data_IF_092852896319
#
_entry.id   IF_092852896319
#
_cell.length_a   1.000
_cell.length_b   1.000
_cell.length_c   1.000
_cell.angle_alpha   90.00
_cell.angle_beta   90.00
_cell.angle_gamma   90.00
#
_symmetry.space_group_name_H-M   'P 1'
#
loop_
_entity.id
_entity.type
_entity.pdbx_description
1 polymer ?
#
# COMPACT_ATOMS: atom_id res chain seq x y z
N UNK A 1 -8.55 -2.84 -8.87
CA UNK A 1 -8.30 -1.09 -9.50
C UNK A 1 -9.23 -0.62 -9.28
N UNK A 2 -9.07 0.76 -8.50
CA UNK A 2 -9.72 1.79 -7.93
C UNK A 2 -9.86 2.95 -8.89
N UNK A 3 -11.30 3.08 -9.14
CA UNK A 3 -11.16 4.64 -10.39
C UNK A 3 -12.39 5.66 -9.42
N UNK A 4 -12.37 6.77 -10.33
CA UNK A 4 -12.93 7.98 -9.69
C UNK A 4 -12.47 9.20 -9.97
N UNK A 5 -13.49 10.52 -10.04
CA UNK A 5 -13.40 11.55 -10.52
C UNK A 5 -12.26 12.06 -9.80
N UNK A 6 -11.64 13.03 -10.44
CA UNK A 6 -10.74 14.22 -9.55
C UNK A 6 -11.33 14.95 -7.83
N UNK A 7 -10.27 14.42 -6.86
CA UNK A 7 -10.67 14.76 -5.86
C UNK A 7 -11.93 14.03 -5.50
N UNK A 8 -12.31 12.73 -5.56
CA UNK A 8 -13.24 12.11 -4.75
C UNK A 8 -12.32 11.58 -3.85
N UNK A 9 -11.14 11.43 -3.58
CA UNK A 9 -10.31 10.49 -2.08
C UNK A 9 -9.26 9.43 -2.62
N UNK A 10 -9.04 9.24 -3.48
CA UNK A 10 -8.61 7.92 -3.73
C UNK A 10 -7.27 7.99 -3.00
N UNK A 11 -6.41 8.94 -2.71
CA UNK A 11 -4.92 9.41 -1.97
C UNK A 11 -5.70 9.11 -0.66
N UNK A 12 -6.79 9.78 -0.53
CA UNK A 12 -7.24 9.57 1.15
C UNK A 12 -7.53 8.78 1.62
N UNK A 13 -8.04 7.37 0.49
CA UNK A 13 -8.19 6.02 0.73
C UNK A 13 -7.27 5.39 0.83
N UNK A 14 -5.61 5.40 0.59
CA UNK A 14 -4.63 5.12 0.89
C UNK A 14 -3.97 5.54 1.82
N UNK A 15 -4.32 6.73 2.58
CA UNK A 15 -3.24 7.23 3.58
C UNK A 15 -4.62 6.09 4.82
N UNK A 16 -5.92 6.32 4.88
CA UNK A 16 -6.85 5.46 5.58
C UNK A 16 -6.62 4.20 5.85
N UNK A 17 -6.19 3.76 4.53
CA UNK A 17 -5.69 1.90 4.64
C UNK A 17 -4.33 1.80 5.42
N UNK A 18 -3.28 2.75 5.09
CA UNK A 18 -1.91 2.76 5.67
C UNK A 18 -2.02 3.28 6.75
N UNK A 19 -3.17 3.62 7.36
CA UNK A 19 -2.93 4.25 9.42
C UNK A 19 -2.68 3.18 10.15
N UNK A 20 -2.48 1.84 9.90
CA UNK A 20 -2.64 0.87 10.55
C UNK A 20 -0.84 0.42 10.55
N UNK A 21 -0.13 0.76 9.48
CA UNK A 21 1.20 1.01 9.59
C UNK A 21 1.78 1.57 10.35
N UNK A 22 1.19 2.56 10.58
CA UNK A 22 1.51 4.22 11.92
C UNK A 22 1.01 3.64 13.17
N UNK A 23 -0.35 2.63 13.15
CA UNK A 23 -0.72 2.71 14.81
C UNK A 23 0.23 1.34 15.23
N UNK A 24 0.50 0.33 14.29
CA UNK A 24 0.88 -1.12 14.92
C UNK A 24 2.48 -1.20 14.61
N UNK A 25 3.50 -0.31 14.08
CA UNK A 25 4.74 0.00 13.76
C UNK A 25 5.81 0.99 14.35
N UNK A 26 7.07 1.31 14.37
CA UNK A 26 7.73 2.19 14.48
C UNK A 26 7.58 3.21 13.53
N UNK A 27 7.07 3.38 12.75
CA UNK A 27 7.37 3.80 11.05
C UNK A 27 6.22 5.59 11.42
N UNK A 28 7.03 6.25 11.66
CA UNK A 28 6.00 7.99 11.66
C UNK A 28 5.54 7.98 10.08
N UNK A 29 4.88 9.04 11.01
CA UNK A 29 3.60 9.73 10.05
C UNK A 29 4.71 11.27 9.20
N UNK A 30 4.56 11.12 8.08
CA UNK A 30 4.73 12.04 7.40
C UNK A 30 4.34 13.54 7.56
N UNK A 31 5.29 14.83 7.49
CA UNK A 31 4.35 16.10 8.02
C UNK A 31 3.32 16.20 7.52
N UNK A 32 3.00 16.15 6.66
CA UNK A 32 1.33 16.14 5.67
C UNK A 32 0.62 15.28 6.48
N UNK A 33 0.86 14.11 6.99
CA UNK A 33 -0.24 13.31 7.83
C UNK A 33 -0.01 13.55 9.26
N UNK A 34 0.99 14.87 9.76
CA UNK A 34 0.66 14.68 11.63
C UNK A 34 -0.07 16.43 11.43
N UNK A 35 -0.29 16.82 10.34
CA UNK A 35 -1.05 18.04 10.58
C UNK A 35 -2.67 17.17 11.20
N UNK A 36 -2.86 17.61 13.14
CA UNK A 36 -4.41 16.80 13.03
C UNK A 36 -5.16 18.09 12.63
N UNK A 37 -5.13 18.92 11.90
CA UNK A 37 -6.04 19.75 11.56
C UNK A 37 -6.52 19.28 10.37
N UNK A 38 -6.28 18.20 9.64
CA UNK A 38 -6.94 17.78 8.18
C UNK A 38 -6.91 16.30 8.12
N UNK A 39 -6.82 15.69 10.01
CA UNK A 39 -7.00 14.18 10.58
C UNK A 39 -8.68 13.56 9.87
N UNK A 40 -9.51 14.26 10.68
CA UNK A 40 -10.71 14.35 10.89
C UNK A 40 -11.99 14.90 9.52
N UNK A 41 -12.54 14.44 9.09
CA UNK A 41 -13.77 14.91 8.36
C UNK A 41 -13.90 15.91 8.48
N UNK A 42 -14.11 17.12 7.77
CA UNK A 42 -14.55 18.21 8.57
C UNK A 42 -15.82 18.33 8.24
N UNK A 43 -16.89 17.75 7.27
CA UNK A 43 -17.75 17.79 7.05
C UNK A 43 -18.42 16.97 8.12
N UNK A 44 -17.85 16.30 9.00
CA UNK A 44 -18.25 15.17 10.03
C UNK A 44 -18.62 15.63 11.69
N UNK A 45 -20.00 15.39 12.26
CA UNK A 45 -19.44 15.41 13.34
C UNK A 45 -19.24 14.92 14.34
N UNK A 46 -18.63 13.88 13.80
CA UNK A 46 -17.55 12.38 14.52
C UNK A 46 -16.42 13.31 15.14
N UNK A 47 -15.89 12.54 16.92
CA UNK A 47 -14.51 13.52 17.38
C UNK A 47 -13.45 12.61 16.61
N UNK A 48 -13.84 11.50 16.14
CA UNK A 48 -12.61 10.44 15.91
C UNK A 48 -13.26 9.89 14.72
N UNK A 49 -11.76 9.49 13.97
CA UNK A 49 -12.59 8.53 12.97
C UNK A 49 -12.14 7.19 13.39
N UNK A 50 -12.74 5.82 12.64
CA UNK A 50 -13.05 4.94 13.07
C UNK A 50 -12.29 4.01 12.22
N UNK A 51 -11.54 2.99 12.02
CA UNK A 51 -10.63 2.25 11.24
C UNK A 51 -10.95 0.54 11.71
N UNK A 52 -11.42 0.01 10.32
CA UNK A 52 -11.74 -1.48 10.74
C UNK A 52 -11.27 -2.25 9.89
N UNK A 53 -9.88 -3.34 10.20
CA UNK A 53 -9.63 -3.70 9.28
C UNK A 53 -10.27 -5.57 9.49
N UNK A 54 -10.23 -6.50 8.32
CA UNK A 54 -10.46 -8.02 8.57
C UNK A 54 -9.58 -8.83 7.92
N UNK A 55 -8.52 -9.33 8.34
CA UNK A 55 -7.96 -10.51 8.09
C UNK A 55 -8.26 -11.94 7.97
N UNK A 56 -8.30 -12.62 6.68
CA UNK A 56 -8.16 -14.32 6.89
C UNK A 56 -6.60 -14.75 6.94
N UNK A 57 -6.62 -15.35 8.28
CA UNK A 57 -5.20 -16.40 8.47
C UNK A 57 -5.54 -17.45 8.37
N UNK A 58 -4.90 -18.41 7.36
CA UNK A 58 -5.28 -20.25 7.25
C UNK A 58 -6.75 -20.35 7.82
N UNK A 59 -7.92 -19.45 7.14
CA UNK A 59 -9.37 -19.83 7.29
C UNK A 59 -9.77 -19.49 8.96
N UNK A 60 -8.52 -18.89 9.62
CA UNK A 60 -9.20 -17.83 10.38
C UNK A 60 -9.73 -16.38 10.47
N UNK A 61 -10.82 -15.92 10.43
CA UNK A 61 -11.09 -14.50 10.87
C UNK A 61 -10.34 -14.14 12.12
N UNK A 62 -9.86 -12.66 11.68
CA UNK A 62 -9.33 -11.38 12.23
C UNK A 62 -9.67 -10.55 12.41
N UNK A 63 -10.63 -9.90 12.94
CA UNK A 63 -10.83 -8.51 13.38
C UNK A 63 -9.95 -7.31 14.15
N UNK A 64 -9.66 -6.56 13.32
CA UNK A 64 -9.04 -4.87 14.41
C UNK A 64 -9.81 -3.81 13.74
N UNK A 65 -9.85 -3.64 15.12
CA UNK A 65 -10.75 -1.85 15.21
C UNK A 65 -10.15 -0.64 16.08
N UNK A 66 -10.08 0.21 15.27
CA UNK A 66 -9.84 1.35 16.09
C UNK A 66 -10.86 2.73 15.92
N UNK A 67 -10.20 3.43 17.06
CA UNK A 67 -10.53 5.01 17.11
C UNK A 67 -9.47 5.73 17.15
N UNK A 68 -9.74 7.06 16.28
CA UNK A 68 -8.60 7.64 16.66
C UNK A 68 -9.00 9.57 16.54
N UNK A 69 -9.19 10.54 17.59
CA UNK A 69 -9.39 11.50 17.71
C UNK A 69 -8.22 12.31 17.05
N UNK A 70 -6.77 12.61 17.02
CA UNK A 70 -5.96 12.83 16.35
C UNK A 70 -4.90 11.79 15.61
N UNK A 71 -3.35 11.92 14.80
CA UNK A 71 -3.25 10.83 14.11
C UNK A 71 -2.49 10.08 15.02
N UNK A 72 -2.14 11.00 16.77
CA UNK A 72 -0.97 10.23 17.08
C UNK A 72 -1.94 9.96 18.86
N UNK A 73 -3.25 9.87 18.33
CA UNK A 73 -4.31 9.66 20.02
C UNK A 73 -5.59 8.69 19.29
N UNK A 74 -4.95 7.37 19.72
CA UNK A 74 -5.62 6.37 20.24
C UNK A 74 -6.94 6.22 21.24
N UNK A 75 -8.13 6.12 21.26
CA UNK A 75 -9.10 6.23 21.78
C UNK A 75 -10.14 5.11 21.95
N UNK A 76 -10.24 4.46 21.00
CA UNK A 76 -10.87 3.29 20.83
C UNK A 76 -9.90 1.93 20.54
N UNK A 77 -10.33 0.73 21.03
CA UNK A 77 -9.17 -0.29 20.61
C UNK A 77 -9.73 -1.73 20.36
N UNK A 78 -10.30 -2.38 19.57
CA UNK A 78 -10.57 -3.60 19.98
C UNK A 78 -10.01 -5.46 18.96
N UNK A 79 -10.14 -5.85 19.46
CA UNK A 79 -9.25 -7.27 18.31
C UNK A 79 -10.15 -8.30 18.56
N UNK A 80 -10.11 -9.39 17.55
CA UNK A 80 -11.38 -10.51 17.50
C UNK A 80 -10.71 -11.25 16.85
N UNK A 81 -10.64 -13.04 17.38
CA UNK A 81 -10.29 -13.71 16.11
C UNK A 81 -11.19 -14.87 16.84
N UNK A 82 -11.63 -15.38 15.37
CA UNK A 82 -13.30 -16.27 14.85
C UNK A 82 -14.14 -15.95 15.46
N UNK A 83 -14.42 -14.58 15.66
CA UNK A 83 -15.42 -13.72 16.38
C UNK A 83 -15.56 -13.93 17.63
N UNK A 84 -14.32 -14.21 18.44
CA UNK A 84 -14.04 -14.01 20.05
C UNK A 84 -13.58 -12.62 20.43
N UNK A 85 -13.87 -11.52 21.50
CA UNK A 85 -13.24 -10.75 22.02
C UNK A 85 -11.70 -11.27 22.15
N UNK A 86 -10.95 -10.79 21.85
CA UNK A 86 -9.69 -10.79 23.00
C UNK A 86 -9.56 -9.72 23.51
N UNK A 87 -9.45 -8.51 23.15
CA UNK A 87 -9.22 -7.08 23.78
C UNK A 87 -10.32 -6.23 23.48
N UNK A 88 -11.16 -5.17 24.30
CA UNK A 88 -11.62 -4.21 23.84
C UNK A 88 -10.99 -3.10 25.19
N UNK A 89 -10.04 -1.93 24.67
CA UNK A 89 -10.12 -0.65 25.21
C UNK A 89 -11.16 0.14 24.58
N UNK A 90 -11.85 0.76 25.98
CA UNK A 90 -12.31 2.14 25.40
C UNK A 90 -12.35 3.27 26.51
N UNK A 91 -11.25 4.00 25.74
CA UNK A 91 -11.11 5.34 26.34
C UNK A 91 -12.11 6.89 26.17
N UNK A 92 -13.10 6.21 26.04
CA UNK A 92 -14.45 7.17 25.77
C UNK A 92 -15.25 7.19 26.46
N UNK A 93 -15.86 5.80 26.95
CA UNK A 93 -16.62 5.36 27.83
C UNK A 93 -16.33 4.89 29.04
N UNK A 94 -14.62 4.36 29.07
CA UNK A 94 -14.35 3.64 30.07
C UNK A 94 -14.81 2.09 30.17
N UNK A 95 -14.99 1.47 29.61
CA UNK A 95 -15.40 0.09 29.43
C UNK A 95 -14.19 -0.49 28.69
N UNK A 96 -13.25 -1.35 29.79
CA UNK A 96 -12.03 -2.26 29.00
C UNK A 96 -12.33 -3.77 29.29
N UNK A 97 -11.88 -4.30 28.72
CA UNK A 97 -12.29 -5.48 28.68
C UNK A 97 -10.85 -6.43 28.08
N UNK A 98 -10.18 -7.56 28.75
CA UNK A 98 -8.77 -7.65 28.31
C UNK A 98 -8.38 -9.35 28.84
N UNK A 99 -9.64 -9.75 28.71
CA UNK A 99 -10.09 -10.96 29.62
C UNK A 99 -9.20 -12.57 28.66
N UNK A 100 -9.79 -12.04 27.39
CA UNK A 100 -9.27 -12.98 26.30
C UNK A 100 -7.58 -12.86 25.72
N UNK A 101 -6.51 -11.76 26.27
CA UNK A 101 -5.55 -11.63 26.38
C UNK A 101 -4.29 -13.26 26.57
N UNK A 102 -5.65 -14.17 28.18
CA UNK A 102 -5.08 -14.84 28.33
C UNK A 102 -4.74 -16.13 27.86
N UNK A 103 -5.41 -16.46 26.93
CA UNK A 103 -5.18 -17.49 25.66
C UNK A 103 -4.41 -16.96 24.52
N UNK A 104 -3.73 -15.59 24.80
CA UNK A 104 -2.66 -15.38 24.10
C UNK A 104 -0.80 -15.16 25.14
N UNK A 105 -1.02 -15.79 25.80
CA UNK A 105 0.32 -15.52 26.69
C UNK A 105 0.47 -14.19 27.46
N UNK A 106 -0.51 -13.29 27.68
CA UNK A 106 -0.65 -12.11 27.65
C UNK A 106 -1.34 -11.69 29.08
N UNK A 107 -2.05 -12.58 30.01
CA UNK A 107 -3.04 -12.53 30.77
C UNK A 107 -2.52 -12.27 32.08
N UNK A 108 -1.18 -12.05 32.08
CA UNK A 108 -0.55 -11.23 33.29
C UNK A 108 0.33 -10.19 33.05
N UNK A 109 0.00 -9.38 31.71
CA UNK A 109 0.34 -8.28 31.82
C UNK A 109 -0.34 -7.27 31.85
N UNK A 110 0.44 -5.98 31.99
CA UNK A 110 -1.03 -4.72 32.48
C UNK A 110 -0.90 -3.89 31.48
N UNK A 111 -1.88 -3.79 30.91
CA UNK A 111 -2.33 -3.24 29.92
C UNK A 111 -3.27 -2.04 29.97
N UNK A 112 -3.22 -1.35 31.25
CA UNK A 112 -3.56 0.14 31.43
C UNK A 112 -2.85 0.63 30.77
N UNK A 113 -3.19 1.22 29.88
CA UNK A 113 -3.12 1.99 28.06
C UNK A 113 -3.88 3.37 28.26
N UNK A 114 -3.23 4.16 28.85
CA UNK A 114 -3.95 5.70 28.42
C UNK A 114 -4.35 6.01 26.64
N UNK A 115 -4.98 7.29 26.59
CA UNK A 115 -5.37 7.69 25.62
C UNK A 115 -3.90 8.08 24.47
N UNK A 116 -3.86 7.64 23.56
CA UNK A 116 -2.43 7.72 23.13
C UNK A 116 -1.99 7.26 21.89
N UNK A 117 -0.59 7.46 21.67
CA UNK A 117 -0.11 6.77 20.34
C UNK A 117 0.30 5.37 20.58
N UNK A 118 0.46 4.82 21.44
CA UNK A 118 0.53 3.22 21.84
C UNK A 118 -1.06 2.62 21.97
N UNK A 119 -0.18 1.24 20.53
CA UNK A 119 -1.83 0.34 20.51
C UNK A 119 -1.71 -0.16 21.51
N UNK A 120 -2.81 -1.67 22.24
CA UNK A 120 -2.77 -2.42 22.98
C UNK A 120 -1.71 -3.46 22.15
N UNK A 121 -2.98 -3.87 20.91
CA UNK A 121 -1.86 -5.11 20.18
C UNK A 121 -0.34 -4.97 20.02
N UNK A 122 -0.49 -4.04 19.55
CA UNK A 122 1.55 -3.36 19.46
C UNK A 122 2.24 -3.68 20.80
N UNK A 123 1.56 -2.91 21.68
CA UNK A 123 2.23 -3.59 23.49
C UNK A 123 2.15 -5.09 23.83
N UNK A 124 1.11 -5.49 23.64
CA UNK A 124 1.32 -6.68 23.78
C UNK A 124 1.85 -7.52 23.44
N UNK A 125 2.01 -7.13 21.77
CA UNK A 125 3.36 -8.67 21.06
C UNK A 125 4.37 -7.74 21.47
N UNK A 126 4.60 -6.77 21.27
CA UNK A 126 6.27 -6.18 21.80
C UNK A 126 6.59 -6.76 23.18
N UNK A 127 5.90 -7.26 24.27
CA UNK A 127 6.13 -7.10 25.54
C UNK A 127 5.89 -8.98 26.25
N UNK A 128 5.48 -9.53 25.21
CA UNK A 128 4.86 -11.13 25.45
C UNK A 128 5.58 -11.94 24.25
N UNK A 129 6.12 -13.24 24.85
CA UNK A 129 6.34 -14.13 23.80
C UNK A 129 4.85 -14.71 23.03
N UNK A 130 4.95 -14.83 22.05
CA UNK A 130 4.12 -14.86 21.50
C UNK A 130 4.09 -16.46 20.49
N UNK A 131 3.17 -17.41 20.79
CA UNK A 131 3.76 -18.52 19.77
C UNK A 131 3.83 -18.25 18.26
N UNK A 132 4.44 -19.09 17.44
CA UNK A 132 4.87 -19.16 16.22
C UNK A 132 3.09 -19.35 15.21
N UNK A 133 2.82 -18.23 14.49
CA UNK A 133 1.67 -18.46 14.14
C UNK A 133 0.36 -17.92 14.57
N UNK A 134 1.06 -17.02 16.45
CA UNK A 134 -0.13 -16.19 17.20
C UNK A 134 -0.84 -15.41 15.95
N UNK A 135 -2.16 -15.38 16.09
CA UNK A 135 -3.10 -14.27 15.12
C UNK A 135 -2.75 -12.91 15.62
N UNK A 136 -2.50 -12.45 16.63
CA UNK A 136 -1.75 -11.28 17.28
C UNK A 136 -0.20 -10.77 16.52
N UNK A 137 0.63 -11.70 16.13
CA UNK A 137 2.08 -11.57 15.74
C UNK A 137 1.74 -11.70 14.11
N UNK A 138 0.78 -12.36 13.61
CA UNK A 138 0.61 -12.49 12.22
C UNK A 138 0.15 -10.90 11.94
N UNK A 139 -1.03 -10.20 12.40
CA UNK A 139 -1.33 -9.11 12.04
C UNK A 139 -0.44 -8.12 12.19
N UNK A 140 0.42 -8.04 13.33
CA UNK A 140 1.75 -6.98 13.13
C UNK A 140 2.59 -7.72 11.71
N UNK A 141 3.26 -8.75 11.66
CA UNK A 141 3.85 -8.69 11.15
C UNK A 141 3.24 -8.86 9.13
N UNK A 142 1.85 -8.79 8.93
CA UNK A 142 1.89 -8.67 7.88
C UNK A 142 1.99 -6.86 7.57
N UNK A 143 1.39 -6.20 8.21
CA UNK A 143 1.06 -5.01 8.64
C UNK A 143 2.71 -4.13 8.37
N UNK A 144 3.52 -4.90 8.95
CA UNK A 144 4.76 -4.60 8.59
C UNK A 144 5.79 -4.58 7.71
N UNK A 145 4.69 -5.22 6.70
CA UNK A 145 5.09 -5.64 5.20
C UNK A 145 4.50 -5.29 4.44
N UNK A 146 3.74 -4.32 4.65
CA UNK A 146 2.61 -3.49 3.42
C UNK A 146 3.61 -2.25 2.95
N UNK A 147 2.93 -2.07 1.83
CA UNK A 147 4.11 -1.36 0.95
C UNK A 147 3.30 -0.28 0.21
N UNK A 148 3.68 1.33 0.07
CA UNK A 148 2.82 1.77 -0.81
C UNK A 148 3.67 3.40 -1.62
N UNK A 149 3.22 2.83 -2.86
CA UNK A 149 3.63 3.57 -3.56
C UNK A 149 3.03 4.75 -3.48
N UNK A 150 4.31 5.83 -3.34
CA UNK A 150 3.40 7.41 -3.71
C UNK A 150 3.97 8.08 -5.13
N UNK A 151 3.49 7.82 -6.43
CA UNK A 151 3.91 8.09 -7.56
C UNK A 151 4.16 9.15 -8.20
N UNK A 152 3.29 10.58 -7.58
CA UNK A 152 3.05 11.70 -7.77
C UNK A 152 4.21 12.35 -7.04
N UNK A 153 4.42 11.59 -5.68
CA UNK A 153 5.72 12.32 -4.96
C UNK A 153 6.93 11.89 -4.89
N UNK A 154 7.68 12.35 -5.73
CA UNK A 154 8.91 11.93 -5.77
C UNK A 154 9.44 10.47 -6.45
N UNK A 155 8.33 10.02 -6.22
CA UNK A 155 8.52 8.51 -6.57
C UNK A 155 9.01 7.37 -5.19
N UNK A 156 8.23 8.36 -4.23
CA UNK A 156 8.47 7.37 -2.60
C UNK A 156 7.65 6.39 -2.37
N UNK A 157 7.85 5.94 -1.43
CA UNK A 157 7.19 4.87 -1.23
C UNK A 157 7.19 5.09 0.49
N UNK A 158 5.72 4.15 1.30
CA UNK A 158 5.49 4.01 2.63
C UNK A 158 5.44 2.69 2.85
N UNK A 159 5.84 1.81 3.95
CA UNK A 159 6.02 1.05 4.80
C UNK A 159 6.81 0.36 5.06
N UNK A 160 7.25 -0.68 4.09
CA UNK A 160 8.70 -1.46 4.31
C UNK A 160 9.43 -1.23 4.34
N UNK A 161 10.68 -0.50 5.26
CA UNK A 161 11.91 -0.31 4.82
C UNK A 161 13.26 -1.05 4.74
N UNK A 162 13.37 -1.59 3.49
CA UNK A 162 14.61 -1.97 3.31
C UNK A 162 16.37 -1.05 3.89
N UNK A 163 16.25 -1.03 4.77
CA UNK A 163 17.69 -0.64 5.26
C UNK A 163 17.80 1.30 4.66
N UNK A 164 18.99 1.95 4.64
CA UNK A 164 19.78 3.22 4.17
C UNK A 164 19.92 2.88 2.55
N UNK A 165 20.42 2.05 1.97
CA UNK A 165 20.57 1.66 0.90
C UNK A 165 20.03 2.70 -0.48
N UNK A 166 20.43 2.95 -1.55
CA UNK A 166 19.87 3.70 -2.64
C UNK A 166 19.55 2.42 -3.16
N UNK A 167 18.74 2.83 -4.49
CA UNK A 167 18.29 1.69 -5.45
C UNK A 167 19.25 1.45 -5.96
N UNK A 168 20.01 2.57 -6.87
CA UNK A 168 21.53 2.83 -7.58
C UNK A 168 22.26 1.71 -6.73
N UNK A 169 22.60 1.96 -5.48
CA UNK A 169 23.28 1.06 -4.76
C UNK A 169 23.15 -0.23 -5.12
N UNK A 170 22.00 -0.55 -4.68
CA UNK A 170 21.20 -1.76 -4.76
C UNK A 170 21.43 -2.91 -6.18
N UNK A 171 21.44 -2.36 -7.61
CA UNK A 171 21.88 -2.20 -8.59
C UNK A 171 23.11 -2.39 -8.44
N UNK A 172 24.02 -2.06 -8.36
CA UNK A 172 25.39 -2.08 -8.31
C UNK A 172 25.89 -3.12 -7.38
N UNK A 173 25.66 -3.04 -6.13
CA UNK A 173 25.93 -4.42 -5.90
C UNK A 173 25.79 -5.89 -5.88
N UNK A 174 24.23 -5.84 -6.23
CA UNK A 174 23.90 -7.15 -7.18
C UNK A 174 23.94 -7.63 -8.39
N UNK A 175 24.87 -6.30 -8.81
CA UNK A 175 25.82 -7.00 -10.64
C UNK A 175 23.57 -6.91 -11.09
N UNK A 176 22.90 -5.91 -10.99
CA UNK A 176 21.58 -6.02 -11.51
C UNK A 176 21.26 -4.76 -12.58
N UNK A 177 21.91 -3.93 -12.81
CA UNK A 177 22.41 -2.88 -13.41
C UNK A 177 22.28 -3.53 -15.11
N UNK A 178 22.51 -4.11 -15.42
CA UNK A 178 22.06 -5.04 -17.11
C UNK A 178 21.24 -5.66 -17.57
N UNK A 179 20.47 -6.40 -15.97
CA UNK A 179 19.26 -7.04 -16.29
C UNK A 179 17.92 -5.92 -16.19
N UNK A 180 18.41 -4.79 -15.01
CA UNK A 180 17.36 -3.63 -15.52
C UNK A 180 17.80 -2.43 -16.50
N UNK A 181 18.75 -2.97 -17.37
CA UNK A 181 19.04 -2.24 -18.73
C UNK A 181 18.04 -3.46 -19.45
N UNK A 182 17.70 -4.42 -19.46
CA UNK A 182 17.26 -5.62 -20.02
C UNK A 182 15.55 -5.09 -19.49
N UNK A 183 15.70 -4.99 -18.75
CA UNK A 183 13.34 -4.84 -17.90
C UNK A 183 13.04 -3.50 -18.67
N UNK A 184 14.25 -2.23 -18.93
CA UNK A 184 13.54 -0.94 -19.40
C UNK A 184 12.99 -1.01 -21.30
N UNK A 185 14.09 -2.43 -21.52
CA UNK A 185 13.64 -2.23 -22.97
C UNK A 185 12.73 -3.58 -22.99
N UNK A 186 12.58 -4.18 -22.47
CA UNK A 186 11.44 -5.45 -22.47
C UNK A 186 10.14 -4.81 -22.03
N UNK A 187 10.10 -4.07 -21.14
CA UNK A 187 8.87 -3.06 -20.29
C UNK A 187 8.10 -1.84 -21.35
N UNK A 188 9.15 -0.55 -21.55
CA UNK A 188 8.98 0.56 -22.05
C UNK A 188 9.94 0.29 -23.18
N UNK A 189 10.57 -0.45 -23.75
CA UNK A 189 10.87 0.05 -25.05
C UNK A 189 12.35 1.21 -25.19
N UNK A 190 12.80 1.20 -23.87
CA UNK A 190 13.73 2.27 -23.78
C UNK A 190 15.28 1.40 -23.82
N UNK A 191 15.78 1.99 -25.13
CA UNK A 191 17.15 1.57 -25.63
C UNK A 191 17.71 2.36 -24.86
N UNK A 192 18.69 1.93 -23.94
CA UNK A 192 19.76 2.79 -23.03
C UNK A 192 21.16 1.69 -22.61
N UNK A 193 22.50 2.49 -22.94
CA UNK A 193 23.30 1.51 -22.26
C UNK A 193 24.01 2.00 -21.23
N UNK A 194 23.72 1.03 -19.75
CA UNK A 194 23.99 1.44 -18.76
C UNK A 194 25.20 0.77 -17.79
N UNK A 195 26.35 1.32 -18.04
CA UNK A 195 27.53 1.13 -17.43
C UNK A 195 27.73 1.80 -16.11
N UNK A 196 29.14 0.93 -14.94
CA UNK A 196 28.74 1.25 -14.01
C UNK A 196 30.34 1.96 -13.86
N UNK A 197 30.28 3.18 -13.84
CA UNK A 197 31.83 4.07 -13.58
C UNK A 197 32.62 4.12 -12.05
N UNK A 198 33.60 4.37 -11.94
CA UNK A 198 33.72 4.45 -10.73
C UNK A 198 34.22 6.04 -10.56
N UNK A 199 33.36 7.14 -10.39
CA UNK A 199 33.53 8.34 -9.86
C UNK A 199 34.23 8.93 -8.12
N UNK A 200 35.00 9.34 -8.26
CA UNK A 200 35.97 9.93 -6.87
C UNK A 200 35.54 8.36 -5.88
N UNK A 201 36.31 7.53 -6.67
CA UNK A 201 36.17 5.75 -5.91
C UNK A 201 34.75 5.40 -5.53
N UNK A 202 33.95 5.45 -5.98
CA UNK A 202 32.24 5.56 -5.76
C UNK A 202 31.81 5.08 -7.24
N UNK A 203 31.29 3.98 -6.79
CA UNK A 203 30.34 3.41 -8.29
C UNK A 203 29.17 3.86 -8.51
N UNK A 204 28.76 4.53 -9.91
CA UNK A 204 27.83 5.38 -10.16
C UNK A 204 27.62 4.79 -11.45
N UNK A 205 25.91 5.00 -12.00
CA UNK A 205 25.50 4.32 -12.86
C UNK A 205 25.48 5.59 -13.96
N UNK A 206 26.05 5.11 -15.48
CA UNK A 206 25.84 6.08 -16.06
C UNK A 206 25.40 5.40 -17.76
N UNK A 207 25.19 6.47 -18.15
CA UNK A 207 24.04 6.24 -20.10
C UNK A 207 25.45 6.57 -20.78
N UNK A 208 25.81 5.54 -21.67
CA UNK A 208 26.68 6.07 -22.59
C UNK A 208 25.80 6.29 -23.92
N UNK A 209 25.94 7.39 -24.38
CA UNK A 209 25.16 7.77 -25.61
C UNK A 209 26.42 7.98 -26.99
N UNK A 210 25.41 7.86 -28.17
CA UNK A 210 26.23 7.95 -29.16
C UNK A 210 27.28 8.55 -29.55
N UNK A 211 27.67 9.52 -28.31
CA UNK A 211 28.68 10.74 -29.08
C UNK A 211 29.75 10.01 -27.53
N UNK A 212 30.36 8.64 -26.95
CA UNK A 212 30.98 8.35 -26.59
C UNK A 212 31.13 9.25 -25.24
N UNK A 213 29.70 10.09 -25.01
CA UNK A 213 29.97 11.05 -23.53
C UNK A 213 29.10 10.24 -22.40
N UNK A 214 29.92 10.15 -21.21
CA UNK A 214 29.08 9.63 -20.16
C UNK A 214 28.22 10.60 -19.76
N UNK A 215 27.24 9.97 -19.24
CA UNK A 215 26.12 10.92 -18.61
C UNK A 215 25.51 10.13 -17.27
N UNK A 216 25.98 10.83 -16.45
CA UNK A 216 24.90 10.26 -15.21
C UNK A 216 23.75 9.82 -15.07
N UNK A 217 23.63 8.47 -14.59
CA UNK A 217 21.82 8.22 -15.17
C UNK A 217 21.06 8.56 -14.28
N UNK A 218 20.81 9.29 -13.11
CA UNK A 218 20.39 10.00 -11.97
C UNK A 218 19.60 11.16 -12.41
N UNK A 219 20.88 12.01 -13.36
CA UNK A 219 21.27 12.86 -13.66
C UNK A 219 19.60 13.44 -15.16
N UNK A 220 19.89 12.30 -15.59
CA UNK A 220 19.18 12.23 -17.53
C UNK A 220 17.93 11.09 -17.40
N UNK A 221 18.22 10.65 -16.15
CA UNK A 221 16.33 9.13 -16.22
C UNK A 221 15.19 10.33 -16.52
N UNK A 222 14.33 10.34 -17.05
CA UNK A 222 13.14 10.51 -16.91
C UNK A 222 12.27 10.34 -15.54
N UNK A 223 11.46 11.04 -15.66
CA UNK A 223 10.43 10.43 -14.02
C UNK A 223 9.91 9.14 -14.59
N UNK A 224 9.32 8.42 -15.79
CA UNK A 224 8.97 7.65 -15.86
C UNK A 224 10.01 6.44 -15.81
N UNK A 225 11.35 6.75 -16.10
CA UNK A 225 11.92 5.77 -16.36
C UNK A 225 12.73 5.53 -14.89
N UNK A 226 12.35 6.35 -13.79
CA UNK A 226 13.06 6.24 -12.37
C UNK A 226 11.80 5.54 -11.69
N UNK A 227 10.49 6.10 -12.22
CA UNK A 227 9.22 5.15 -11.63
C UNK A 227 9.60 3.59 -12.06
N UNK A 228 10.24 3.19 -13.04
CA UNK A 228 10.45 1.97 -14.17
C UNK A 228 11.84 1.71 -12.56
N UNK A 229 12.94 2.20 -12.63
CA UNK A 229 13.66 1.96 -11.99
C UNK A 229 12.87 1.40 -10.11
N UNK A 230 11.99 2.23 -9.64
CA UNK A 230 11.55 2.02 -8.73
C UNK A 230 11.12 0.60 -8.36
N UNK A 231 10.19 0.49 -9.58
CA UNK A 231 9.05 -0.57 -9.44
C UNK A 231 10.03 -1.80 -9.55
N UNK A 232 10.98 -1.83 -10.34
CA UNK A 232 12.13 -3.08 -10.83
C UNK A 232 12.45 -3.50 -9.40
N UNK A 233 13.20 -2.20 -8.23
CA UNK A 233 13.59 -2.93 -7.30
C UNK A 233 12.85 -3.64 -6.66
N UNK A 234 11.60 -3.01 -6.29
CA UNK A 234 10.91 -3.87 -5.42
C UNK A 234 9.99 -5.54 -5.72
N UNK A 235 10.49 -5.55 -7.87
CA UNK A 235 9.99 -6.70 -7.96
C UNK A 235 11.15 -7.85 -7.76
N UNK A 236 12.12 -7.45 -7.35
CA UNK A 236 13.25 -7.70 -6.35
C UNK A 236 13.42 -8.17 -5.14
N UNK A 237 12.44 -7.91 -4.65
CA UNK A 237 11.60 -7.76 -2.96
C UNK A 237 9.92 -8.10 -2.63
N UNK A 238 9.33 -8.66 -3.77
CA UNK A 238 8.03 -8.92 -3.50
C UNK A 238 7.68 -10.06 -2.12
N UNK A 239 8.75 -10.59 -2.54
CA UNK A 239 8.59 -11.76 -1.30
C UNK A 239 8.53 -11.72 0.16
N UNK A 240 9.23 -10.12 0.39
CA UNK A 240 8.71 -9.44 1.40
C UNK A 240 7.99 -8.95 1.82
N UNK A 241 6.94 -8.48 0.52
CA UNK A 241 6.21 -7.56 0.63
C UNK A 241 4.56 -8.60 1.23
N UNK A 242 3.74 -7.99 1.80
CA UNK A 242 2.13 -8.87 2.03
C UNK A 242 1.20 -8.15 1.07
N UNK A 243 1.66 -6.78 1.27
CA UNK A 243 -0.03 -5.96 0.31
C UNK A 243 0.97 -4.79 -0.18
N UNK A 244 0.44 -4.41 -1.24
CA UNK A 244 1.09 -3.54 -2.50
C UNK A 244 -0.34 -2.24 -2.58
N UNK A 245 0.05 -1.35 -2.06
CA UNK A 245 -0.47 -0.01 -2.75
C UNK A 245 -0.16 1.08 -3.74
N UNK A 246 -0.44 1.23 -5.26
CA UNK A 246 -0.34 2.22 -6.01
C UNK A 246 -0.96 3.32 -6.33
N UNK A 247 -0.45 4.69 -5.57
CA UNK A 247 -1.28 5.09 -6.01
C UNK A 247 -1.56 6.24 -7.37
N UNK A 248 -2.14 6.40 -7.92
CA UNK A 248 -2.03 6.92 -9.35
C UNK A 248 -1.08 6.62 -10.10
N UNK A 249 -0.82 4.83 -10.28
CA UNK A 249 0.34 4.15 -10.87
C UNK A 249 0.60 4.24 -12.41
N UNK A 250 -0.09 5.15 -13.06
CA UNK A 250 -0.29 5.06 -14.41
C UNK A 250 0.17 6.61 -14.76
N UNK A 251 0.80 7.70 -13.80
CA UNK A 251 0.88 8.89 -13.98
C UNK A 251 2.35 9.44 -14.93
N UNK A 252 2.84 8.57 -15.15
CA UNK A 252 4.37 8.53 -15.78
C UNK A 252 3.88 7.51 -16.85
N UNK A 253 3.10 6.34 -17.34
CA UNK A 253 3.54 5.41 -18.18
C UNK A 253 2.47 5.61 -18.88
N UNK A 254 3.14 5.40 -20.09
CA UNK A 254 2.22 5.35 -21.64
C UNK A 254 1.15 3.84 -21.30
N UNK A 255 0.09 4.05 -21.86
CA UNK A 255 -0.65 3.21 -21.69
C UNK A 255 -0.31 1.41 -21.79
N UNK A 256 0.25 1.22 -22.73
CA UNK A 256 1.01 -0.13 -23.27
C UNK A 256 1.85 -0.77 -21.49
N UNK A 257 2.43 0.52 -21.00
CA UNK A 257 3.38 -0.06 -20.22
C UNK A 257 2.26 -0.23 -18.97
N UNK A 258 1.51 0.83 -18.55
CA UNK A 258 0.04 0.36 -17.59
C UNK A 258 -0.05 -0.90 -17.34
N UNK A 259 -0.81 -1.33 -19.17
CA UNK A 259 -1.23 -2.59 -18.99
C UNK A 259 -0.37 -3.88 -18.10
N UNK A 260 0.73 -3.66 -19.23
CA UNK A 260 1.79 -4.76 -18.51
C UNK A 260 2.27 -4.71 -17.08
N UNK A 261 1.94 -3.87 -16.19
CA UNK A 261 2.66 -3.33 -14.84
C UNK A 261 1.48 -3.85 -14.37
N UNK A 262 0.30 -3.91 -14.53
CA UNK A 262 -1.19 -4.64 -13.90
C UNK A 262 -1.12 -6.10 -14.10
N UNK A 263 -0.89 -6.57 -15.10
CA UNK A 263 -0.19 -7.95 -15.33
C UNK A 263 1.07 -8.43 -14.38
N UNK A 264 1.66 -8.14 -14.58
CA UNK A 264 2.99 -8.17 -13.35
C UNK A 264 2.33 -8.14 -12.23
N UNK A 265 1.65 -7.04 -11.36
CA UNK A 265 1.09 -6.72 -10.32
C UNK A 265 -0.12 -8.32 -10.25
N UNK A 266 -0.81 -8.58 -11.08
CA UNK A 266 -2.24 -9.71 -11.39
C UNK A 266 -1.42 -10.79 -10.98
N UNK A 267 -0.54 -10.95 -11.41
CA UNK A 267 0.47 -12.46 -12.02
C UNK A 267 0.96 -13.11 -10.30
N UNK A 268 0.88 -11.56 -9.28
CA UNK A 268 2.04 -12.35 -7.81
C UNK A 268 0.55 -12.83 -6.87
N UNK A 269 0.82 -14.46 -6.65
CA UNK A 269 -0.57 -15.16 -6.34
C UNK A 269 -0.63 -14.91 -4.90
N UNK A 270 0.49 -14.24 -3.99
CA UNK A 270 0.41 -14.33 -2.26
C UNK A 270 0.36 -12.77 -1.83
N UNK A 271 0.56 -12.00 -2.94
CA UNK A 271 0.56 -10.28 -2.58
C UNK A 271 -1.20 -9.86 -3.10
N UNK A 272 -1.85 -8.99 -2.05
CA UNK A 272 -3.19 -8.70 -3.04
C UNK A 272 -2.57 -6.81 -2.97
N UNK A 273 -2.87 -6.48 -4.24
CA UNK A 273 -2.50 -5.36 -5.09
C UNK A 273 -3.58 -4.41 -5.58
N UNK A 274 -3.44 -3.20 -4.73
CA UNK A 274 -4.00 -2.15 -5.15
C UNK A 274 -3.45 -0.68 -5.93
N UNK A 275 -4.44 -0.93 -6.86
CA UNK A 275 -3.93 0.61 -7.67
C UNK A 275 -4.87 1.74 -7.78
N UNK A 276 -4.70 2.64 -8.06
CA UNK A 276 -5.52 4.11 -8.33
C UNK A 276 -5.13 4.36 -9.49
N UNK A 277 -6.13 4.56 -10.45
CA UNK A 277 -6.16 5.35 -11.92
C UNK A 277 -7.07 6.26 -12.09
N UNK A 278 -6.60 7.54 -12.83
CA UNK A 278 -7.77 7.96 -13.70
C UNK A 278 -8.03 7.12 -15.26
N UNK A 279 -7.11 6.59 -15.78
CA UNK A 279 -7.14 6.22 -17.36
C UNK A 279 -8.16 5.20 -17.59
N UNK A 280 -9.09 4.80 -17.84
CA UNK A 280 -9.73 4.63 -18.55
C UNK A 280 -9.96 3.47 -19.20
N UNK A 281 -8.89 4.05 -19.98
CA UNK A 281 -8.41 2.62 -21.05
C UNK A 281 -8.04 1.28 -20.43
N UNK A 282 -8.10 1.61 -19.36
CA UNK A 282 -7.52 0.01 -18.60
C UNK A 282 -8.74 -0.62 -17.88
N UNK A 283 -9.91 -0.30 -18.78
CA UNK A 283 -10.95 -1.10 -18.08
C UNK A 283 -11.35 -1.88 -18.95
N UNK A 284 -10.75 -2.95 -18.88
CA UNK A 284 -11.22 -4.09 -19.73
C UNK A 284 -11.24 -5.41 -19.29
N UNK A 285 -12.17 -6.20 -19.74
CA UNK A 285 -12.39 -7.94 -19.11
C UNK A 285 -11.41 -8.53 -19.38
N UNK A 286 -10.22 -8.02 -20.21
CA UNK A 286 -9.02 -9.34 -20.64
C UNK A 286 -8.19 -8.45 -19.95
N UNK A 287 -7.76 -7.53 -18.98
CA UNK A 287 -7.02 -7.21 -17.95
C UNK A 287 -7.06 -7.78 -16.62
N UNK A 288 -8.60 -7.14 -16.61
CA UNK A 288 -8.80 -7.65 -14.81
C UNK A 288 -10.63 -8.21 -14.92
N UNK A 289 -11.01 -8.97 -13.80
CA UNK A 289 -12.64 -9.19 -14.02
C UNK A 289 -13.39 -8.00 -13.60
N UNK A 290 -14.72 -7.73 -13.89
CA UNK A 290 -15.36 -6.76 -13.42
C UNK A 290 -15.57 -6.20 -11.68
N UNK A 291 -15.36 -7.60 -10.69
CA UNK A 291 -14.93 -7.05 -9.65
C UNK A 291 -13.95 -7.00 -9.27
N UNK A 292 -13.24 -6.74 -9.92
CA UNK A 292 -11.49 -5.93 -9.37
C UNK A 292 -11.70 -4.50 -10.06
N UNK A 293 -12.83 -3.89 -10.56
CA UNK A 293 -12.85 -2.68 -10.60
C UNK A 293 -13.29 -2.15 -9.49
N UNK A 294 -13.42 -0.65 -8.50
CA UNK A 294 -13.93 -0.69 -7.77
C UNK A 294 -14.20 0.93 -8.75
N UNK A 295 -15.26 1.67 -8.09
CA UNK A 295 -15.61 2.87 -8.58
C UNK A 295 -16.28 3.62 -7.28
N UNK A 296 -14.67 4.89 -6.70
CA UNK A 296 -14.55 5.72 -5.91
C UNK A 296 -15.66 6.89 -5.71
N UNK A 297 -16.63 6.95 -4.99
CA UNK A 297 -17.65 8.22 -4.89
C UNK A 297 -18.65 8.82 -4.15
N UNK A 298 -18.57 9.96 -3.35
CA UNK A 298 -19.05 10.27 -2.38
C UNK A 298 -18.91 9.61 -1.21
N UNK A 299 -17.62 9.22 -1.11
CA UNK A 299 -17.05 9.09 0.13
C UNK A 299 -17.59 7.20 0.03
N UNK A 300 -18.04 6.50 -1.14
CA UNK A 300 -18.34 4.93 -1.13
C UNK A 300 -17.43 4.61 -2.22
N UNK A 301 -17.34 3.37 -1.77
CA UNK A 301 -16.45 2.58 -2.90
C UNK A 301 -17.34 0.99 -2.70
N UNK A 302 -17.71 0.71 -4.21
CA UNK A 302 -18.07 -0.50 -5.10
C UNK A 302 -17.88 -0.86 -5.95
N UNK A 303 -17.33 -1.97 -6.13
CA UNK A 303 -17.24 -2.75 -7.36
C UNK A 303 -17.83 -2.40 -8.61
N UNK A 304 -17.85 -2.38 -9.71
CA UNK A 304 -18.22 -2.65 -10.94
C UNK A 304 -19.64 -3.67 -11.57
N UNK A 305 -19.22 -5.05 -10.60
CA UNK A 305 -19.81 -5.98 -10.60
C UNK A 305 -21.28 -6.23 -9.48
N UNK A 306 -21.00 -5.08 -8.18
CA UNK A 306 -21.94 -4.47 -7.35
C UNK A 306 -22.92 -3.95 -7.74
N UNK A 307 -22.30 -2.74 -8.41
CA UNK A 307 -23.27 -1.29 -9.26
C UNK A 307 -24.05 -1.66 -9.95
N UNK A 308 -23.55 -2.61 -10.84
CA UNK A 308 -24.01 -2.92 -12.50
C UNK A 308 -25.68 -3.94 -12.51
N UNK A 309 -26.41 -3.39 -12.56
CA UNK A 309 -27.68 -4.77 -12.34
C UNK A 309 -27.73 -6.13 -13.87
N UNK A 310 -26.82 -5.50 -14.37
CA UNK A 310 -26.51 -6.46 -15.64
C UNK A 310 -25.43 -7.26 -15.63
N UNK A 311 -25.47 -8.53 -16.39
CA UNK A 311 -24.78 -9.62 -16.39
C UNK A 311 -23.64 -9.10 -17.14
N UNK A 312 -22.59 -8.91 -16.80
CA UNK A 312 -21.15 -8.16 -17.04
C UNK A 312 -20.45 -9.19 -18.33
N UNK A 313 -20.23 -9.30 -19.31
CA UNK A 313 -19.29 -10.04 -19.83
C UNK A 313 -18.55 -10.12 -20.48
N UNK A 314 -17.46 -11.09 -21.05
CA UNK A 314 -16.58 -10.34 -21.67
C UNK A 314 -15.93 -10.11 -22.86
N UNK A 315 -17.62 -9.75 -23.45
CA UNK A 315 -17.56 -9.10 -24.77
C UNK A 315 -18.10 -7.26 -24.76
N UNK A 316 -18.52 -7.27 -23.43
CA UNK A 316 -18.85 -5.56 -22.82
C UNK A 316 -17.53 -5.24 -22.72
N UNK A 317 -17.49 -3.71 -22.99
CA UNK A 317 -16.27 -2.74 -22.91
C UNK A 317 -16.62 -2.35 -22.00
N UNK A 318 -15.74 -2.62 -20.51
CA UNK A 318 -16.60 -1.77 -18.99
C UNK A 318 -15.73 0.14 -19.30
N UNK A 319 -15.18 0.58 -20.09
CA UNK A 319 -14.63 1.68 -20.46
C UNK A 319 -16.42 2.79 -21.32
N UNK A 320 -17.06 2.25 -22.11
CA UNK A 320 -17.86 2.33 -22.81
C UNK A 320 -19.03 2.50 -21.32
N UNK A 321 -19.45 1.01 -20.62
CA UNK A 321 -20.22 1.58 -19.51
C UNK A 321 -19.92 2.22 -18.61
N UNK A 322 -18.78 2.57 -18.72
CA UNK A 322 -18.12 3.79 -17.29
C UNK A 322 -18.72 5.48 -18.07
N UNK A 323 -17.77 5.62 -19.27
CA UNK A 323 -18.51 6.63 -19.79
C UNK A 323 -20.11 6.70 -19.85
N UNK A 324 -20.65 6.01 -19.87
CA UNK A 324 -22.24 5.50 -20.00
C UNK A 324 -22.63 5.76 -18.99
N UNK A 325 -22.17 5.93 -17.70
CA UNK A 325 -22.40 6.34 -16.63
C UNK A 325 -23.00 5.08 -15.69
N UNK A 326 -22.83 3.67 -16.60
CA UNK A 326 -23.47 2.40 -15.97
C UNK A 326 -22.85 2.25 -14.48
N UNK A 327 -21.55 2.77 -13.79
CA UNK A 327 -20.80 2.74 -12.73
C UNK A 327 -20.87 4.11 -11.61
N UNK A 328 -22.30 4.77 -12.00
CA UNK A 328 -22.08 5.92 -11.08
C UNK A 328 -22.57 5.63 -9.66
N UNK A 329 -22.39 6.06 -8.53
CA UNK A 329 -22.69 5.72 -6.95
C UNK A 329 -23.82 6.66 -6.78
#
# INVERSE_FOLDING_TARGET
MIVGKNGCGKTSFGFALFDIVYTLTDKGYDAHQKDSSNFLNGDSCKKFASFEYEFQFDGVRVEYMYGKAAPDIIVYEKFRVGGKDVFIRDGIDGHNDYTGLGDYGAGSLNVNIANGPLSVLRYVVNNTVQEDGSPLSRVISFVSRMLYFRSLQDNSYIGIIQGRETIEDYLIRNGKVKDFQRYLKEMADIEVDLDVVKMDGMPVIFVQNTGNKLLNFKSVASSGTRALMLFYYWLNHFDEVSFIFVDDFDAFYHFELSEAIIRQLNDLSDIQSVVTTHNTSLFDNGLLRPDCYFNLENGRMRSFAEISDRDIRAGHSLERLYRGGEFDL
#
